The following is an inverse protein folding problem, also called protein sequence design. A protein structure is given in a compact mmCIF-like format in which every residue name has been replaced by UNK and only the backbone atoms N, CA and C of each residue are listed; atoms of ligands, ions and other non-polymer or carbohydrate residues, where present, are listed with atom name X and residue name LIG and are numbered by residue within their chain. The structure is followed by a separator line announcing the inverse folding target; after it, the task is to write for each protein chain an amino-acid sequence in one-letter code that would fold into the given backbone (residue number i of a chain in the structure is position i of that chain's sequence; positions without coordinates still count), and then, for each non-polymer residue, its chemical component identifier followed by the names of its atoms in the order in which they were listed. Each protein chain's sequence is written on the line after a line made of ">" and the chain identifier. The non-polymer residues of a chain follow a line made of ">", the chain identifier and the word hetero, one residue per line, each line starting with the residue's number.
data_IF_321316955592
#
_entry.id   IF_321316955592
#
_cell.length_a   1.000
_cell.length_b   1.000
_cell.length_c   1.000
_cell.angle_alpha   90.00
_cell.angle_beta   90.00
_cell.angle_gamma   90.00
#
_symmetry.space_group_name_H-M   'P 1'
#
loop_
_entity.id
_entity.type
_entity.pdbx_description
1 polymer ?
#
# COMPACT_ATOMS: atom_id res chain seq x y z
N UNK A 1 -9.11 -16.30 0.16
CA UNK A 1 -9.40 -15.13 0.64
C UNK A 1 -8.83 -14.24 1.17
N UNK A 2 -9.56 -12.83 1.09
CA UNK A 2 -8.75 -11.50 0.98
C UNK A 2 -8.36 -10.82 2.30
N UNK A 3 -7.10 -10.93 2.36
CA UNK A 3 -6.04 -10.27 3.62
C UNK A 3 -5.80 -8.93 2.96
N UNK A 4 -5.26 -8.48 4.70
CA UNK A 4 -4.21 -7.33 4.20
C UNK A 4 -2.92 -7.52 4.46
N UNK A 5 -1.88 -6.97 3.85
CA UNK A 5 -0.42 -7.33 3.75
C UNK A 5 -0.21 -5.86 3.55
N UNK A 6 1.24 -5.88 4.24
CA UNK A 6 1.53 -4.87 3.98
C UNK A 6 3.09 -4.42 3.61
N UNK A 7 3.50 -3.95 2.54
CA UNK A 7 4.13 -3.77 1.46
C UNK A 7 5.42 -2.58 1.87
N UNK A 8 7.21 -3.31 1.91
CA UNK A 8 8.20 -2.45 2.50
C UNK A 8 8.18 -1.80 0.91
N UNK A 9 8.47 -0.51 0.78
CA UNK A 9 8.89 0.29 -0.41
C UNK A 9 9.77 1.17 -0.02
N UNK A 10 10.82 1.66 -0.93
CA UNK A 10 11.51 2.59 -0.81
C UNK A 10 10.89 3.99 -0.37
N UNK A 11 11.31 4.88 0.59
CA UNK A 11 10.94 6.47 0.98
C UNK A 11 10.74 6.81 -0.06
N UNK A 12 9.81 7.63 -0.33
CA UNK A 12 9.52 8.57 -1.70
C UNK A 12 8.69 8.04 -2.82
N UNK A 13 8.95 6.75 -2.92
CA UNK A 13 8.21 5.79 -4.10
C UNK A 13 6.95 5.22 -4.28
N UNK A 14 6.14 5.77 -2.73
CA UNK A 14 4.83 4.89 -2.04
C UNK A 14 4.14 5.10 -2.83
N UNK A 15 3.99 6.21 -3.15
CA UNK A 15 2.67 6.72 -4.07
C UNK A 15 2.84 6.12 -6.00
N UNK A 16 3.96 5.87 -6.37
CA UNK A 16 4.39 5.37 -7.51
C UNK A 16 4.63 3.97 -7.78
N UNK A 17 4.71 3.78 -6.74
CA UNK A 17 4.33 1.93 -6.10
C UNK A 17 2.89 1.54 -6.21
N UNK A 18 2.29 2.49 -5.75
CA UNK A 18 0.84 2.50 -5.65
C UNK A 18 0.29 2.32 -7.09
N UNK A 19 0.22 3.73 -7.86
CA UNK A 19 -0.03 3.27 -9.51
C UNK A 19 0.35 1.84 -9.92
N UNK A 20 2.01 2.01 -9.67
CA UNK A 20 2.53 0.83 -10.77
C UNK A 20 1.79 -0.17 -10.40
N UNK A 21 1.48 -0.85 -8.98
CA UNK A 21 0.40 -2.14 -8.62
C UNK A 21 -0.49 -2.00 -9.21
N UNK A 22 -1.23 -1.02 -9.35
CA UNK A 22 -2.95 -0.76 -9.78
C UNK A 22 -2.58 -0.94 -11.26
N UNK A 23 -1.57 -0.26 -11.81
CA UNK A 23 -1.24 -0.40 -13.40
C UNK A 23 -1.55 -2.45 -13.70
N UNK A 24 -0.37 -2.97 -12.65
CA UNK A 24 -0.08 -4.39 -13.13
C UNK A 24 -1.25 -5.11 -13.26
N UNK A 25 -1.90 -4.94 -12.04
CA UNK A 25 -3.11 -5.88 -11.72
C UNK A 25 -4.03 -5.48 -12.57
N UNK A 26 -4.39 -4.33 -13.32
CA UNK A 26 -5.43 -4.61 -14.15
C UNK A 26 -4.24 -4.98 -15.71
N UNK A 27 -3.45 -4.76 -16.23
CA UNK A 27 -2.27 -5.36 -17.24
C UNK A 27 -2.25 -6.49 -16.99
N UNK A 28 -2.09 -7.82 -16.01
CA UNK A 28 -2.16 -8.93 -15.48
C UNK A 28 -3.60 -9.20 -15.30
N UNK A 29 -4.64 -9.11 -15.42
CA UNK A 29 -5.66 -9.09 -14.85
C UNK A 29 -5.98 -9.96 -13.60
N UNK A 30 -5.34 -9.75 -12.78
CA UNK A 30 -5.24 -10.00 -11.80
C UNK A 30 -5.87 -8.48 -10.23
N UNK A 31 -7.16 -8.18 -10.98
CA UNK A 31 -8.20 -7.56 -10.34
C UNK A 31 -8.66 -8.04 -9.64
N UNK A 32 -9.19 -9.64 -9.77
CA UNK A 32 -9.82 -10.79 -9.19
C UNK A 32 -9.12 -11.11 -7.83
N UNK A 33 -7.75 -10.87 -8.06
CA UNK A 33 -6.83 -11.03 -6.34
C UNK A 33 -6.34 -9.77 -5.61
N UNK A 34 -6.02 -8.59 -6.55
CA UNK A 34 -5.75 -7.85 -5.56
C UNK A 34 -7.13 -6.66 -5.66
N UNK A 35 -7.79 -6.57 -4.47
CA UNK A 35 -9.00 -5.46 -4.33
C UNK A 35 -8.52 -3.87 -3.95
N UNK A 36 -8.08 -3.48 -2.98
CA UNK A 36 -7.19 -2.66 -3.01
C UNK A 36 -5.86 -2.50 -2.43
N UNK A 37 -5.28 -0.74 -2.97
CA UNK A 37 -3.97 -0.75 -2.25
C UNK A 37 -4.10 0.61 -1.81
N UNK A 38 -3.50 1.29 -0.40
CA UNK A 38 -3.78 2.37 -0.29
C UNK A 38 -2.24 2.13 0.46
N UNK A 39 -2.02 3.98 0.07
CA UNK A 39 -0.60 4.48 1.17
C UNK A 39 -1.52 4.99 2.24
N UNK A 40 -0.43 4.62 3.35
CA UNK A 40 -0.77 5.79 4.27
C UNK A 40 -0.41 6.93 4.81
N UNK A 41 -0.92 7.48 4.03
CA UNK A 41 -0.55 8.76 3.95
C UNK A 41 -1.91 10.11 5.30
N UNK A 42 -1.22 10.56 5.56
CA UNK A 42 -2.17 11.43 6.75
C UNK A 42 -2.20 12.68 5.84
N UNK A 43 -3.38 13.44 5.18
CA UNK A 43 -3.86 14.46 4.39
C UNK A 43 -3.85 15.78 5.85
N UNK A 44 -3.11 16.30 6.05
CA UNK A 44 -3.13 17.54 6.65
C UNK A 44 -3.44 18.93 5.91
N UNK A 45 -4.50 19.36 6.13
CA UNK A 45 -4.78 20.88 5.90
C UNK A 45 -4.09 22.13 6.02
N UNK A 46 -3.17 22.75 5.47
CA UNK A 46 -2.42 23.48 5.58
C UNK A 46 -2.73 24.69 5.38
N UNK A 47 -2.99 25.96 6.11
CA UNK A 47 -3.03 27.28 5.13
C UNK A 47 -1.62 27.97 4.75
N UNK A 48 -1.07 27.79 3.77
CA UNK A 48 -0.06 28.75 2.87
C UNK A 48 -1.03 29.66 2.18
N UNK A 49 -0.17 31.23 2.47
CA UNK A 49 -0.70 32.30 1.51
C UNK A 49 -1.99 32.12 1.35
N UNK A 50 -2.81 32.26 2.89
CA UNK A 50 -4.04 32.27 2.58
C UNK A 50 -4.99 31.73 1.79
N UNK A 51 -4.51 30.53 1.08
CA UNK A 51 -5.20 29.57 0.54
C UNK A 51 -5.01 27.93 1.55
N UNK A 52 -6.23 26.95 1.17
CA UNK A 52 -5.84 26.19 2.31
C UNK A 52 -5.20 25.07 1.13
N UNK A 53 -3.85 24.74 1.28
CA UNK A 53 -3.23 23.75 0.45
C UNK A 53 -3.60 22.18 1.54
N UNK A 54 -4.05 21.45 0.30
CA UNK A 54 -3.90 20.24 1.27
C UNK A 54 -2.54 19.55 1.11
N UNK A 55 -1.64 19.16 1.87
CA UNK A 55 -0.16 18.62 2.00
C UNK A 55 -0.61 17.10 2.90
N UNK A 56 -0.11 16.33 1.99
CA UNK A 56 0.16 14.66 2.28
C UNK A 56 1.22 14.41 3.28
N UNK A 57 0.95 14.63 4.83
CA UNK A 57 2.21 14.01 5.63
C UNK A 57 2.27 13.20 5.90
N UNK A 58 3.38 12.38 5.49
CA UNK A 58 3.66 10.39 5.95
C UNK A 58 3.83 10.55 7.22
N UNK A 59 2.34 9.90 7.52
CA UNK A 59 3.14 8.78 9.11
C UNK A 59 3.70 7.58 8.54
N UNK A 60 4.17 7.33 8.16
CA UNK A 60 4.41 5.95 7.76
C UNK A 60 5.29 6.11 6.69
N UNK A 61 6.69 6.77 6.32
CA UNK A 61 7.28 6.63 4.98
C UNK A 61 7.54 5.31 4.85
N UNK A 62 7.39 4.65 3.57
CA UNK A 62 8.01 3.22 2.94
C UNK A 62 7.13 2.25 2.97
N UNK A 63 5.80 2.27 3.92
CA UNK A 63 4.89 1.55 3.67
C UNK A 63 3.38 1.71 2.58
N UNK A 64 3.09 0.72 2.34
CA UNK A 64 2.07 0.46 1.41
C UNK A 64 0.91 -0.71 2.03
N UNK A 65 -0.05 -0.48 2.28
CA UNK A 65 -1.72 -1.71 2.19
C UNK A 65 -2.01 -2.10 1.32
N UNK A 66 -1.95 -3.38 1.13
CA UNK A 66 -2.57 -4.23 -0.25
C UNK A 66 -3.51 -4.92 0.53
N UNK A 67 -4.49 -4.66 0.12
CA UNK A 67 -5.87 -5.89 0.08
C UNK A 67 -5.77 -6.80 -1.20
N UNK A 68 -5.28 -7.89 -0.78
CA UNK A 68 -5.34 -9.29 -1.89
C UNK A 68 -5.31 -10.32 -1.34
N UNK A 69 -5.82 -11.57 -2.49
CA UNK A 69 -5.28 -13.10 -1.80
C UNK A 69 -4.10 -13.79 -2.73
N UNK A 70 -3.36 -13.81 -1.54
CA UNK A 70 -2.05 -14.10 -1.21
C UNK A 70 -1.87 -15.52 -2.06
N UNK A 71 -1.76 -15.48 -3.32
CA UNK A 71 -1.48 -16.64 -4.04
C UNK A 71 0.23 -16.33 -4.92
N UNK A 72 0.82 -17.30 -5.38
CA UNK A 72 2.23 -17.56 -6.16
C UNK A 72 2.21 -15.95 -7.45
N UNK A 73 1.12 -16.02 -8.27
CA UNK A 73 0.90 -14.89 -8.97
C UNK A 73 1.04 -13.59 -8.44
N UNK A 74 -0.05 -13.41 -7.85
CA UNK A 74 -0.16 -11.78 -6.36
C UNK A 74 1.11 -11.69 -5.96
N UNK A 75 1.67 -12.47 -5.71
CA UNK A 75 3.01 -12.53 -4.67
C UNK A 75 4.14 -11.87 -5.61
N UNK A 76 4.54 -12.67 -6.70
CA UNK A 76 5.44 -12.04 -7.61
C UNK A 76 5.23 -10.89 -8.42
N UNK A 77 3.89 -10.52 -8.37
CA UNK A 77 3.90 -9.51 -8.72
C UNK A 77 4.32 -7.93 -7.91
N UNK A 78 3.47 -8.53 -6.97
CA UNK A 78 4.14 -7.22 -5.95
C UNK A 78 5.55 -7.45 -5.91
N UNK A 79 6.41 -8.55 -5.38
CA UNK A 79 7.98 -8.49 -5.47
C UNK A 79 8.64 -8.08 -7.14
N UNK A 80 7.94 -8.28 -8.01
CA UNK A 80 8.15 -7.53 -9.35
C UNK A 80 8.32 -5.74 -9.33
N UNK A 81 7.71 -5.40 -8.51
CA UNK A 81 7.03 -4.15 -8.64
C UNK A 81 8.22 -3.21 -7.94
N UNK A 82 8.75 -2.31 -9.62
CA UNK A 82 9.78 -1.79 -9.05
C UNK A 82 9.32 -0.77 -7.82
N UNK A 83 10.53 -0.43 -6.82
CA UNK A 83 10.51 0.57 -5.58
C UNK A 83 9.70 -0.52 -4.47
N UNK A 84 9.18 -1.74 -4.69
CA UNK A 84 8.97 -2.39 -3.76
C UNK A 84 10.33 -3.77 -2.92
N UNK A 85 10.60 -3.26 -1.68
CA UNK A 85 11.54 -3.94 -1.07
C UNK A 85 11.17 -5.38 -0.94
N UNK A 86 10.31 -5.35 -0.04
CA UNK A 86 9.08 -7.07 -0.24
C UNK A 86 8.24 -7.02 0.66
N UNK A 87 7.70 -7.63 1.66
CA UNK A 87 6.76 -7.68 2.47
C UNK A 87 7.10 -7.73 4.09
N UNK A 88 5.89 -7.01 4.76
CA UNK A 88 6.76 -7.34 6.14
C UNK A 88 6.43 -8.66 6.76
N UNK A 89 7.50 -8.80 7.08
CA UNK A 89 7.28 -10.42 7.65
C UNK A 89 8.46 -10.74 8.21
N UNK A 90 8.83 -11.74 9.35
CA UNK A 90 9.85 -12.40 9.06
C UNK A 90 10.09 -13.28 7.93
N UNK A 91 11.57 -13.06 7.37
CA UNK A 91 12.14 -13.71 5.95
C UNK A 91 11.38 -13.30 4.57
N UNK A 92 11.01 -11.94 4.60
CA UNK A 92 10.50 -11.61 3.61
C UNK A 92 8.96 -12.24 3.08
N UNK A 93 8.33 -12.81 4.27
CA UNK A 93 7.07 -13.58 3.86
C UNK A 93 5.75 -12.43 4.60
N UNK A 94 4.99 -12.84 3.92
CA UNK A 94 3.80 -11.99 3.46
C UNK A 94 2.76 -12.34 4.98
N UNK A 95 2.90 -10.92 5.97
CA UNK A 95 2.58 -11.74 7.11
C UNK A 95 0.89 -11.00 6.98
N UNK A 96 -0.69 -11.55 6.81
CA UNK A 96 -1.39 -11.01 6.82
C UNK A 96 -2.07 -10.35 8.16
N UNK A 97 -2.79 -8.78 8.03
CA UNK A 97 -3.31 -8.36 8.95
C UNK A 97 -4.54 -8.13 9.70
N UNK A 98 -5.05 -7.93 10.79
CA UNK A 98 -6.16 -8.41 11.40
C UNK A 98 -7.01 -7.01 10.86
N UNK A 99 -8.46 -7.13 10.80
CA UNK A 99 -9.14 -5.62 10.63
C UNK A 99 -9.01 -4.31 11.56
N UNK A 100 -8.82 -5.18 12.69
CA UNK A 100 -8.61 -3.82 13.39
C UNK A 100 -7.30 -3.25 13.02
N UNK A 101 -6.50 -4.02 13.10
CA UNK A 101 -4.99 -3.21 13.04
C UNK A 101 -4.87 -2.19 11.35
N UNK A 102 -5.81 -3.16 10.29
CA UNK A 102 -5.75 -2.02 9.09
C UNK A 102 -6.46 -0.99 9.51
N UNK A 103 -8.18 -1.13 10.25
CA UNK A 103 -8.52 -0.03 10.73
C UNK A 103 -7.62 1.10 11.58
N UNK A 104 -6.98 0.88 12.43
CA UNK A 104 -6.14 1.56 13.02
C UNK A 104 -5.00 2.45 12.30
N UNK A 105 -4.14 1.34 11.41
CA UNK A 105 -3.52 1.91 10.23
C UNK A 105 -4.10 3.30 9.18
N UNK A 106 -5.44 2.52 8.84
CA UNK A 106 -5.91 3.98 8.10
C UNK A 106 -6.72 4.31 8.18
N UNK A 107 -6.40 5.16 10.60
CA UNK A 107 -7.92 5.77 11.20
C UNK A 107 -8.77 5.89 10.17
N UNK A 108 -9.37 4.79 9.95
CA UNK A 108 -11.14 4.45 10.14
C UNK A 108 -11.51 4.12 11.28
N UNK A 109 -11.92 5.48 11.71
CA UNK A 109 -13.17 5.16 12.93
C UNK A 109 -14.24 4.87 12.94
#
# INVERSE_FOLDING_TARGET
>A
MFRWYVVNTYSGHEQKVKHNLEHRVVSLGQQRAVRQIVVPTETVSEMKDNQKVTVEKRTMPGYVLVNMDLNEDSWSLVKGTPGVTGFVGASNEPVPLTQDEVNRLLHRE
#
